data_IF_326682905624
#
_entry.id   IF_326682905624
#
_cell.length_a   1.000
_cell.length_b   1.000
_cell.length_c   1.000
_cell.angle_alpha   90.00
_cell.angle_beta   90.00
_cell.angle_gamma   90.00
#
_symmetry.space_group_name_H-M   'P 1'
#
loop_
_entity.id
_entity.type
_entity.pdbx_description
1 polymer ?
#
# COMPACT_ATOMS: atom_id res chain seq x y z
N UNK A 1 -2.42 -6.78 -5.44
CA UNK A 1 -3.52 -5.83 -5.11
C UNK A 1 -5.05 -6.17 -5.15
N UNK A 2 -5.58 -7.06 -6.31
CA UNK A 2 -7.22 -7.53 -6.37
C UNK A 2 -7.65 -8.45 -5.46
N UNK A 3 -6.66 -9.59 -4.94
CA UNK A 3 -6.86 -10.64 -4.09
C UNK A 3 -7.54 -10.02 -2.80
N UNK A 4 -6.55 -8.94 -2.43
CA UNK A 4 -6.58 -8.70 -1.03
C UNK A 4 -7.99 -7.75 -0.86
N UNK A 5 -8.19 -6.81 -2.19
CA UNK A 5 -9.50 -6.10 -2.03
C UNK A 5 -11.29 -6.93 -1.90
N UNK A 6 -10.93 -8.33 -2.91
CA UNK A 6 -11.64 -9.70 -2.89
C UNK A 6 -11.83 -9.81 -1.64
N UNK A 7 -10.74 -10.46 -0.58
CA UNK A 7 -10.89 -10.90 0.34
C UNK A 7 -11.89 -10.16 1.63
N UNK A 8 -11.29 -8.52 1.53
CA UNK A 8 -12.55 -7.87 2.24
C UNK A 8 -13.82 -6.85 1.55
N UNK A 9 -13.84 -6.86 0.34
CA UNK A 9 -15.21 -6.71 -0.15
C UNK A 9 -15.48 -7.93 -1.43
N UNK A 10 -15.73 -9.14 -1.04
CA UNK A 10 -16.42 -9.72 -1.95
C UNK A 10 -17.07 -9.47 -2.92
N UNK A 11 -18.57 -8.51 -2.55
CA UNK A 11 -19.20 -8.52 -3.18
C UNK A 11 -19.21 -7.40 -4.55
N UNK A 12 -17.58 -6.72 -4.21
CA UNK A 12 -17.22 -5.45 -4.85
C UNK A 12 -16.16 -5.75 -5.80
N UNK A 13 -17.21 -5.45 -6.96
CA UNK A 13 -16.00 -5.67 -8.09
C UNK A 13 -14.97 -4.58 -8.06
N UNK A 14 -13.79 -4.24 -7.84
CA UNK A 14 -13.06 -3.14 -7.53
C UNK A 14 -11.93 -2.86 -8.93
N UNK A 15 -12.12 -2.20 -10.18
CA UNK A 15 -11.01 -2.23 -10.78
C UNK A 15 -10.46 -0.55 -10.26
N UNK A 16 -9.50 -1.13 -10.72
CA UNK A 16 -8.38 -0.39 -9.70
C UNK A 16 -7.56 0.64 -10.90
N UNK A 17 -8.06 1.59 -11.92
CA UNK A 17 -6.99 2.06 -12.46
C UNK A 17 -6.21 3.06 -12.78
N UNK A 18 -4.68 2.88 -12.53
CA UNK A 18 -4.08 4.09 -12.15
C UNK A 18 -3.50 4.75 -14.06
N UNK A 19 -3.74 5.71 -13.99
CA UNK A 19 -3.27 6.51 -15.02
C UNK A 19 -1.73 7.03 -14.49
N UNK A 20 -0.68 6.05 -15.03
CA UNK A 20 0.67 6.31 -14.67
C UNK A 20 1.16 6.92 -16.15
N UNK A 21 1.69 8.25 -15.99
CA UNK A 21 2.62 8.98 -17.16
C UNK A 21 3.45 7.83 -17.70
N UNK A 22 3.38 8.06 -19.14
CA UNK A 22 4.32 7.63 -19.72
C UNK A 22 6.33 8.07 -18.94
N UNK A 23 6.97 7.14 -18.46
CA UNK A 23 8.19 7.38 -17.59
C UNK A 23 8.98 6.68 -18.78
N UNK A 24 10.39 7.51 -18.75
CA UNK A 24 11.80 7.12 -18.86
C UNK A 24 11.82 5.68 -18.83
N UNK A 25 11.34 5.02 -17.77
CA UNK A 25 11.53 3.73 -17.73
C UNK A 25 11.04 2.64 -18.62
N UNK A 26 10.18 3.23 -18.91
CA UNK A 26 9.58 2.18 -20.42
C UNK A 26 10.51 2.29 -21.43
N UNK A 27 11.57 3.02 -21.67
CA UNK A 27 12.31 3.21 -22.46
C UNK A 27 13.64 2.71 -22.45
N UNK A 28 13.91 2.40 -21.22
CA UNK A 28 15.72 1.98 -20.17
C UNK A 28 15.15 1.46 -19.37
N UNK A 29 14.43 -0.10 -20.07
CA UNK A 29 14.47 -1.34 -18.36
C UNK A 29 16.02 -1.29 -18.40
N UNK A 30 15.80 -1.32 -17.06
CA UNK A 30 17.26 -1.14 -16.31
C UNK A 30 17.93 -2.84 -16.08
N UNK A 31 18.51 -3.46 -16.69
CA UNK A 31 19.26 -4.83 -16.77
C UNK A 31 19.41 -4.95 -15.66
N UNK A 32 19.91 -4.30 -14.42
CA UNK A 32 20.23 -4.91 -13.17
C UNK A 32 19.02 -4.49 -12.45
N UNK A 33 18.94 -5.93 -11.81
CA UNK A 33 17.64 -6.14 -10.76
C UNK A 33 18.47 -6.03 -9.16
N UNK A 34 18.01 -5.19 -8.28
CA UNK A 34 18.43 -5.07 -7.06
C UNK A 34 17.95 -6.24 -6.70
N UNK A 35 18.72 -7.47 -5.88
CA UNK A 35 18.13 -8.45 -5.48
C UNK A 35 18.05 -8.36 -4.00
N UNK A 36 18.89 -7.76 -3.26
CA UNK A 36 18.99 -7.34 -1.91
C UNK A 36 17.89 -6.91 -1.94
N UNK A 37 17.18 -7.42 -0.68
CA UNK A 37 15.89 -6.83 0.53
C UNK A 37 16.66 -5.27 0.75
N UNK A 38 17.50 -4.96 1.20
CA UNK A 38 18.20 -3.80 2.33
C UNK A 38 18.03 -2.95 0.91
N UNK A 39 18.22 -2.88 -0.01
CA UNK A 39 18.18 -2.22 -1.12
C UNK A 39 17.37 -1.27 -2.21
N UNK A 40 16.34 -2.33 -1.84
CA UNK A 40 15.23 -2.01 -2.27
C UNK A 40 14.57 -0.56 -1.86
N UNK A 41 13.96 0.09 -2.75
CA UNK A 41 13.26 1.38 -2.75
C UNK A 41 11.38 0.84 -2.89
N UNK A 42 10.41 1.67 -2.35
CA UNK A 42 9.44 1.88 -2.80
C UNK A 42 8.22 0.32 -2.49
N UNK A 43 8.97 0.07 -1.13
CA UNK A 43 8.46 -1.05 -0.18
C UNK A 43 7.35 -1.10 0.47
N UNK A 44 6.73 -1.93 0.45
CA UNK A 44 5.80 -2.32 1.79
C UNK A 44 6.66 -3.42 2.64
N UNK A 45 7.10 -3.21 3.97
CA UNK A 45 8.06 -4.33 4.95
C UNK A 45 6.98 -4.50 6.06
N UNK A 46 7.61 -5.58 6.41
CA UNK A 46 7.10 -6.00 7.90
C UNK A 46 8.42 -6.36 8.56
N UNK A 47 8.17 -5.78 9.66
CA UNK A 47 9.08 -6.16 10.90
C UNK A 47 8.59 -6.90 12.09
N UNK A 48 9.75 -8.14 12.59
CA UNK A 48 9.31 -8.46 14.18
C UNK A 48 9.82 -8.75 14.88
N UNK A 49 9.24 -9.03 16.29
CA UNK A 49 10.79 -9.09 17.58
C UNK A 49 11.19 -10.37 17.31
N UNK A 50 12.16 -10.33 17.95
CA UNK A 50 13.23 -11.79 17.49
C UNK A 50 12.86 -12.14 19.14
N UNK A 51 12.59 -11.44 20.08
CA UNK A 51 11.94 -12.15 21.55
C UNK A 51 11.46 -13.42 21.45
N UNK A 52 11.45 -14.25 22.04
CA UNK A 52 10.97 -15.62 22.55
C UNK A 52 9.42 -15.42 23.39
N UNK A 53 8.37 -15.68 22.79
CA UNK A 53 7.10 -15.33 22.92
C UNK A 53 6.77 -14.13 22.60
N UNK A 54 7.20 -13.42 21.99
CA UNK A 54 6.91 -11.91 21.48
C UNK A 54 6.30 -11.81 19.97
N UNK A 55 5.08 -11.94 20.02
CA UNK A 55 4.18 -11.92 18.25
C UNK A 55 4.19 -10.20 18.02
N UNK A 56 4.95 -9.21 18.58
CA UNK A 56 4.70 -7.93 18.11
C UNK A 56 5.80 -7.81 16.63
N UNK A 57 4.65 -7.26 15.90
CA UNK A 57 5.12 -7.07 14.34
C UNK A 57 4.84 -5.81 14.13
N UNK A 58 5.25 -5.19 13.26
CA UNK A 58 5.17 -3.73 12.33
C UNK A 58 5.27 -3.87 10.84
N UNK A 59 4.20 -3.30 10.37
CA UNK A 59 4.67 -2.84 9.12
C UNK A 59 4.32 -1.33 8.89
N UNK A 60 5.12 -1.36 7.74
CA UNK A 60 5.22 0.07 7.11
C UNK A 60 5.90 0.01 5.80
N UNK A 61 6.10 1.29 5.22
CA UNK A 61 6.55 1.54 3.81
C UNK A 61 7.56 2.29 3.69
N UNK A 62 8.52 2.36 2.95
CA UNK A 62 9.27 3.19 2.40
C UNK A 62 9.82 3.09 0.84
N UNK A 63 9.51 4.92 1.14
CA UNK A 63 10.28 5.46 -0.70
C UNK A 63 11.58 5.58 -0.94
N UNK A 64 11.97 5.79 -0.08
CA UNK A 64 13.77 5.56 0.28
C UNK A 64 14.49 3.88 0.06
N UNK A 65 15.75 3.81 -0.01
CA UNK A 65 16.14 2.67 0.37
C UNK A 65 15.77 1.73 1.70
N UNK A 66 15.36 0.98 1.69
CA UNK A 66 14.84 -0.22 2.95
C UNK A 66 15.77 0.19 3.96
N UNK A 67 16.92 0.24 4.41
CA UNK A 67 18.52 -0.22 5.07
C UNK A 67 17.94 1.04 5.87
N UNK A 68 18.05 2.57 4.86
CA UNK A 68 18.01 3.70 5.65
C UNK A 68 16.77 4.01 6.70
N UNK A 69 15.42 3.20 6.12
CA UNK A 69 14.72 3.43 6.64
C UNK A 69 14.62 2.42 8.25
N UNK A 70 14.98 1.39 8.44
CA UNK A 70 15.40 0.38 9.40
C UNK A 70 16.69 1.27 10.34
N UNK A 71 17.83 2.01 9.46
CA UNK A 71 18.13 2.99 10.70
C UNK A 71 17.77 4.00 11.11
N UNK A 72 16.64 4.70 10.61
CA UNK A 72 15.51 5.74 10.84
C UNK A 72 14.59 4.86 12.38
N UNK A 73 14.34 3.78 12.22
CA UNK A 73 13.57 2.72 13.32
C UNK A 73 14.25 2.84 13.88
N UNK A 74 15.80 2.46 14.13
CA UNK A 74 16.52 2.34 15.29
C UNK A 74 16.71 3.55 15.91
N UNK A 75 16.89 4.50 15.34
CA UNK A 75 17.01 5.60 16.11
C UNK A 75 16.08 7.27 16.21
N UNK A 76 15.38 6.19 15.78
CA UNK A 76 14.21 7.97 16.30
C UNK A 76 12.99 7.67 17.12
N UNK A 77 13.55 8.36 18.71
CA UNK A 77 12.38 7.76 19.87
C UNK A 77 11.20 7.70 19.46
N UNK A 78 10.67 8.68 18.52
CA UNK A 78 8.77 8.53 18.26
C UNK A 78 8.56 7.66 17.78
N UNK A 79 8.81 6.54 17.31
CA UNK A 79 8.73 5.36 16.25
C UNK A 79 8.91 4.29 17.11
N UNK A 80 7.09 3.66 17.42
CA UNK A 80 6.83 2.96 18.10
C UNK A 80 7.36 1.16 17.71
N UNK A 81 8.51 1.40 17.09
CA UNK A 81 9.84 0.18 16.70
C UNK A 81 10.88 0.36 17.75
N UNK A 82 11.22 1.75 17.66
CA UNK A 82 12.11 2.13 18.60
C UNK A 82 11.61 1.90 19.90
N UNK A 83 10.82 2.13 19.97
CA UNK A 83 9.90 1.90 21.71
C UNK A 83 9.51 0.81 22.16
N UNK A 84 9.28 -0.29 20.91
CA UNK A 84 9.38 -1.66 21.61
C UNK A 84 10.66 -2.21 21.73
N UNK A 85 11.45 -1.82 20.44
CA UNK A 85 13.13 -2.42 20.52
C UNK A 85 14.03 -2.32 21.41
N UNK A 86 13.73 -1.05 22.56
CA UNK A 86 14.05 -0.93 23.54
C UNK A 86 13.65 -1.50 25.01
N UNK A 87 12.65 -1.92 24.83
CA UNK A 87 11.78 -2.94 25.87
C UNK A 87 12.81 -4.02 26.47
N UNK A 88 13.05 -3.93 27.99
CA UNK A 88 14.64 -5.53 28.36
C UNK A 88 13.79 -6.80 27.81
N UNK A 89 15.05 -7.61 26.96
CA UNK A 89 14.48 -8.77 26.56
C UNK A 89 13.72 -8.96 24.63
N UNK A 90 13.81 -7.29 24.87
CA UNK A 90 12.66 -7.00 23.10
C UNK A 90 13.87 -6.73 22.48
N UNK A 91 13.72 -7.20 20.99
CA UNK A 91 14.37 -7.22 20.33
C UNK A 91 14.04 -6.78 18.92
N UNK A 92 13.93 -6.65 17.82
CA UNK A 92 13.20 -5.79 16.79
C UNK A 92 14.42 -6.52 15.36
N UNK A 93 13.97 -7.31 14.73
CA UNK A 93 14.65 -7.90 13.98
C UNK A 93 14.92 -6.74 12.59
N UNK A 94 15.80 -6.22 12.56
CA UNK A 94 16.60 -5.06 11.30
C UNK A 94 17.04 -5.87 10.04
N UNK A 95 17.43 -6.82 10.22
CA UNK A 95 18.69 -7.48 9.72
C UNK A 95 17.98 -8.11 8.59
N UNK A 96 16.62 -8.58 8.79
CA UNK A 96 16.02 -9.52 8.22
C UNK A 96 14.84 -9.25 7.96
N UNK A 97 14.79 -7.88 7.02
CA UNK A 97 13.57 -6.97 7.02
C UNK A 97 12.31 -8.18 6.02
N UNK A 98 11.30 -8.66 5.97
CA UNK A 98 10.17 -8.97 5.21
C UNK A 98 9.55 -8.10 4.24
N UNK A 99 10.16 -8.13 2.88
CA UNK A 99 9.47 -7.17 2.31
C UNK A 99 7.96 -7.85 1.50
N UNK A 100 6.95 -7.31 1.66
CA UNK A 100 5.65 -8.07 1.69
C UNK A 100 5.23 -7.17 -0.16
N UNK A 101 5.79 -6.34 -0.26
CA UNK A 101 4.89 -5.87 -2.11
C UNK A 101 6.19 -4.26 -2.22
N UNK A 102 6.05 -3.85 -3.20
CA UNK A 102 6.37 -3.09 -4.24
C UNK A 102 5.60 -2.17 -4.69
N UNK A 103 5.80 -0.76 -4.99
CA UNK A 103 5.34 0.16 -6.49
C UNK A 103 5.70 1.08 -6.80
N UNK A 104 5.53 1.26 -7.88
CA UNK A 104 5.87 2.49 -8.84
C UNK A 104 5.32 3.53 -8.62
N UNK A 105 4.37 4.19 -7.83
CA UNK A 105 3.95 5.40 -6.93
C UNK A 105 3.94 5.30 -5.83
N UNK A 106 4.14 6.41 -5.42
CA UNK A 106 4.00 6.66 -3.92
C UNK A 106 1.93 6.22 -3.24
N UNK A 107 0.90 6.41 -4.50
CA UNK A 107 -0.09 6.26 -3.70
C UNK A 107 -0.42 4.93 -3.69
N UNK A 108 0.24 4.12 -4.58
CA UNK A 108 -0.39 2.93 -4.62
C UNK A 108 0.77 1.97 -3.35
N UNK A 109 1.99 2.76 -3.67
CA UNK A 109 2.71 2.35 -1.90
C UNK A 109 2.07 2.22 -0.51
N UNK A 110 0.92 3.86 -0.60
CA UNK A 110 0.75 3.95 0.76
C UNK A 110 -0.61 2.83 0.98
N UNK A 111 -1.42 3.12 -0.16
CA UNK A 111 -2.66 2.30 -0.08
C UNK A 111 -2.37 0.49 -0.29
N UNK A 112 -0.96 0.25 -0.62
CA UNK A 112 -0.61 -1.06 -0.14
C UNK A 112 -0.39 -1.50 1.49
N UNK A 113 0.66 -0.31 2.05
CA UNK A 113 0.77 -0.22 3.27
C UNK A 113 0.07 -0.27 4.17
N UNK A 114 -1.61 0.82 4.22
CA UNK A 114 -2.59 0.20 4.68
C UNK A 114 -3.48 -1.20 4.18
N UNK A 115 -3.39 -1.76 3.07
CA UNK A 115 -4.14 -2.88 2.80
C UNK A 115 -3.20 -4.50 3.80
N UNK A 116 -1.89 -4.16 3.71
CA UNK A 116 -1.22 -5.03 4.53
C UNK A 116 -1.27 -4.90 6.29
N UNK A 117 -1.71 -3.81 6.71
CA UNK A 117 -1.85 -3.82 8.10
C UNK A 117 -3.44 -4.07 8.24
N UNK A 118 -4.39 -3.79 7.50
CA UNK A 118 -5.89 -4.32 7.90
C UNK A 118 -6.03 -5.80 7.69
N UNK A 119 -5.15 -6.43 6.74
CA UNK A 119 -5.04 -8.05 6.69
C UNK A 119 -4.01 -8.90 7.63
N UNK A 120 -2.85 -7.79 8.10
CA UNK A 120 -2.09 -8.73 8.94
C UNK A 120 -2.35 -8.26 10.41
N UNK A 121 -2.70 -7.75 11.22
CA UNK A 121 -3.19 -6.53 12.05
C UNK A 121 -1.40 -6.30 13.08
N UNK A 122 -0.89 -5.79 12.65
CA UNK A 122 0.53 -6.03 13.47
C UNK A 122 0.23 -4.89 14.36
N UNK A 123 0.92 -5.34 15.95
CA UNK A 123 0.57 -4.71 16.91
C UNK A 123 0.99 -3.49 17.33
N UNK A 124 1.97 -2.80 16.24
CA UNK A 124 2.64 -1.74 16.21
C UNK A 124 2.27 -0.49 15.93
N UNK A 125 1.19 -0.57 15.03
CA UNK A 125 0.70 0.15 14.14
C UNK A 125 -0.59 0.22 14.91
N UNK A 126 -0.49 1.47 15.89
CA UNK A 126 -1.70 1.94 16.77
C UNK A 126 -2.50 2.73 16.55
N UNK A 127 -2.32 3.36 15.25
CA UNK A 127 -2.96 4.49 14.26
C UNK A 127 -3.46 4.54 13.24
N UNK A 128 -4.15 3.29 12.59
CA UNK A 128 -4.28 3.24 11.22
C UNK A 128 -5.96 3.09 11.31
N UNK A 129 -6.89 2.23 12.22
CA UNK A 129 -7.95 2.31 12.30
C UNK A 129 -9.34 3.34 11.49
N UNK A 130 -9.29 4.77 11.80
CA UNK A 130 -9.87 5.60 11.93
C UNK A 130 -9.78 6.50 10.67
N UNK A 131 -8.55 6.87 10.32
CA UNK A 131 -7.84 7.50 8.85
C UNK A 131 -7.43 6.98 7.63
N UNK A 132 -7.49 5.22 7.85
CA UNK A 132 -7.75 4.51 6.52
C UNK A 132 -9.21 3.63 5.96
N UNK A 133 -10.18 3.83 6.92
CA UNK A 133 -11.76 3.56 6.63
C UNK A 133 -12.21 5.23 5.55
N UNK A 134 -11.64 5.75 6.07
CA UNK A 134 -12.05 7.39 5.84
C UNK A 134 -11.60 7.18 4.39
N UNK A 135 -10.38 7.25 3.64
CA UNK A 135 -9.53 7.50 2.88
C UNK A 135 -10.00 6.47 2.06
N UNK A 136 -10.42 5.08 2.50
CA UNK A 136 -10.86 4.07 1.02
C UNK A 136 -12.36 4.10 0.86
N UNK A 137 -13.02 5.07 1.76
CA UNK A 137 -14.67 5.65 1.79
C UNK A 137 -14.74 6.72 1.24
N UNK A 138 -13.77 7.70 0.94
CA UNK A 138 -13.24 9.06 0.03
C UNK A 138 -12.98 8.26 -1.24
N UNK A 139 -12.21 7.39 -1.61
CA UNK A 139 -12.03 7.14 -2.77
C UNK A 139 -13.08 6.10 -3.51
N UNK A 140 -13.57 5.00 -3.00
CA UNK A 140 -14.62 4.53 -3.22
C UNK A 140 -15.71 5.18 -3.68
N UNK A 141 -16.39 6.27 -3.14
CA UNK A 141 -17.53 7.45 -3.28
C UNK A 141 -16.96 8.06 -4.49
N UNK A 142 -15.89 8.67 -4.44
CA UNK A 142 -15.17 9.21 -6.15
C UNK A 142 -15.25 8.34 -6.83
N UNK A 143 -14.95 7.25 -7.25
CA UNK A 143 -15.10 6.07 -8.08
C UNK A 143 -17.04 5.80 -8.28
N UNK A 144 -17.71 5.76 -7.11
CA UNK A 144 -19.08 5.17 -7.62
C UNK A 144 -19.46 6.71 -7.99
N UNK A 145 -19.15 7.89 -8.03
CA UNK A 145 -19.44 9.15 -8.51
C UNK A 145 -18.95 9.28 -9.86
N UNK A 146 -17.73 8.60 -10.58
CA UNK A 146 -17.20 8.66 -11.92
C UNK A 146 -18.19 7.92 -12.69
N UNK A 147 -18.65 6.55 -11.88
CA UNK A 147 -19.26 5.61 -12.90
C UNK A 147 -20.49 5.96 -12.80
N UNK A 148 -21.55 6.37 -11.85
CA UNK A 148 -22.94 6.79 -12.46
C UNK A 148 -23.02 8.16 -13.22
N UNK A 149 -21.72 9.12 -13.22
CA UNK A 149 -21.53 10.30 -14.32
C UNK A 149 -21.82 9.63 -15.79
N UNK A 150 -21.06 8.31 -15.89
CA UNK A 150 -20.19 7.80 -17.14
C UNK A 150 -21.24 7.06 -17.38
N UNK A 151 -22.48 6.92 -16.49
CA UNK A 151 -23.84 6.05 -17.00
C UNK A 151 -24.88 6.48 -17.25
N UNK A 152 -24.80 8.26 -16.63
CA UNK A 152 -25.53 9.41 -17.35
C UNK A 152 -25.61 9.60 -18.36
N UNK A 153 -24.20 9.84 -19.07
CA UNK A 153 -23.66 10.28 -20.15
C UNK A 153 -24.31 9.49 -21.53
N UNK A 154 -23.94 7.65 -21.30
CA UNK A 154 -24.17 6.96 -22.38
C UNK A 154 -25.80 6.83 -22.68
N UNK A 155 -26.72 7.03 -21.17
CA UNK A 155 -28.59 7.32 -21.62
C UNK A 155 -28.85 8.93 -22.15
N UNK A 156 -27.96 9.94 -22.65
CA UNK A 156 -27.91 10.72 -22.98
C UNK A 156 -28.30 10.97 -24.47
N UNK A 157 -27.80 9.73 -25.23
CA UNK A 157 -27.49 10.17 -27.02
C UNK A 157 -28.64 10.04 -27.13
N UNK A 158 -29.00 11.02 -28.37
CA UNK A 158 -30.59 10.74 -28.71
C UNK A 158 -30.46 9.95 -29.97
N UNK A 159 -31.62 9.22 -30.17
CA UNK A 159 -32.04 8.50 -30.86
C UNK A 159 -31.56 9.31 -32.45
N UNK A 160 -31.24 9.28 -33.50
CA UNK A 160 -30.40 9.38 -34.76
C UNK A 160 -32.13 8.48 -35.19
N UNK A 161 -33.11 9.81 -35.88
CA UNK A 161 -34.51 9.45 -36.22
C UNK A 161 -33.72 8.89 -37.75
N UNK A 162 -33.55 8.26 -38.54
CA UNK A 162 -33.47 8.03 -39.69
C UNK A 162 -34.73 8.19 -40.62
N UNK A 163 -34.81 9.77 -41.36
CA UNK A 163 -36.23 9.61 -42.05
C UNK A 163 -35.83 9.18 -43.47
N UNK A 164 -36.41 8.30 -43.58
CA UNK A 164 -36.08 7.70 -44.92
C UNK A 164 -37.57 8.72 -46.12
N UNK A 165 -36.97 8.93 -46.79
CA UNK A 165 -38.02 9.53 -48.12
C UNK A 165 -37.12 8.76 -49.32
#
# INVERSE_FOLDING_TARGET
MQQIVKEFFPNVSLRVAFKAPATLESHFPYKDKVTDPSKLSMVVYKLNCLAEGCDASYIGESKRICNIRMEDHATDPKSHVHEHHNLPGHEMDFANVEILDRANTIKKLELKEMLYIRKLKPSLNKQLESELFTLIIRNVKLVNSITSDAQRYHNKKPNKQTSKT
#
